data_IF_069367907490
#
_entry.id   IF_069367907490
#
_cell.length_a   1.000
_cell.length_b   1.000
_cell.length_c   1.000
_cell.angle_alpha   90.00
_cell.angle_beta   90.00
_cell.angle_gamma   90.00
#
_symmetry.space_group_name_H-M   'P 1'
#
loop_
_entity.id
_entity.type
_entity.pdbx_description
1 polymer ?
#
# COMPACT_ATOMS: atom_id res chain seq x y z
N UNK A 1 11.63 4.26 -7.68
CA UNK A 1 9.96 4.58 -7.48
C UNK A 1 9.83 5.84 -6.14
N UNK A 2 9.43 6.93 -6.64
CA UNK A 2 8.95 8.16 -6.39
C UNK A 2 7.29 8.15 -6.23
N UNK A 3 6.71 7.86 -4.64
CA UNK A 3 5.33 7.62 -4.58
C UNK A 3 4.75 8.83 -4.13
N UNK A 4 3.15 8.75 -4.10
CA UNK A 4 2.45 9.70 -3.05
C UNK A 4 1.24 9.47 -2.69
N UNK A 5 0.49 9.56 -1.79
CA UNK A 5 -1.05 8.86 -1.32
C UNK A 5 -1.58 10.10 -1.38
N UNK A 6 -3.00 9.59 -2.23
CA UNK A 6 -3.95 10.65 -1.50
C UNK A 6 -5.54 9.37 -1.03
N UNK A 7 -5.43 10.06 0.32
CA UNK A 7 -6.57 9.44 0.97
C UNK A 7 -7.90 10.81 0.32
N UNK A 8 -8.95 10.01 -0.41
CA UNK A 8 -9.99 11.06 -1.09
C UNK A 8 -11.31 11.07 0.14
N UNK A 9 -12.09 11.91 0.44
CA UNK A 9 -13.16 11.85 0.74
C UNK A 9 -13.89 10.54 1.36
N UNK A 10 -14.02 9.37 0.92
CA UNK A 10 -14.27 8.37 1.18
C UNK A 10 -13.46 7.56 2.01
N UNK A 11 -12.30 7.79 2.08
CA UNK A 11 -11.75 7.55 2.50
C UNK A 11 -10.50 6.38 2.14
N UNK A 12 -10.79 5.75 0.65
CA UNK A 12 -9.73 5.61 -0.53
C UNK A 12 -8.35 5.85 -0.45
N UNK A 13 -7.43 5.23 -0.73
CA UNK A 13 -6.15 5.42 -0.89
C UNK A 13 -5.95 5.56 -2.35
N UNK A 14 -5.37 6.55 -3.26
CA UNK A 14 -5.05 6.70 -4.45
C UNK A 14 -3.37 6.78 -4.30
N UNK A 15 -2.45 5.81 -5.36
CA UNK A 15 -1.08 5.73 -4.88
C UNK A 15 -0.70 6.35 -6.59
N UNK A 16 -0.22 7.39 -6.50
CA UNK A 16 0.69 8.30 -7.59
C UNK A 16 2.24 7.84 -7.07
N UNK A 17 2.55 7.37 -8.73
CA UNK A 17 4.12 6.91 -8.69
C UNK A 17 4.82 7.26 -9.79
N UNK A 18 6.19 7.40 -9.46
CA UNK A 18 6.85 7.36 -10.85
C UNK A 18 8.39 6.87 -10.44
N UNK A 19 9.37 6.54 -11.62
CA UNK A 19 10.73 5.55 -11.53
C UNK A 19 10.32 4.68 -11.30
N UNK A 20 9.11 3.75 -11.48
CA UNK A 20 9.04 2.05 -10.68
C UNK A 20 9.65 1.34 -11.85
N UNK A 21 10.24 0.18 -11.62
CA UNK A 21 11.41 -0.59 -12.46
C UNK A 21 10.32 -1.40 -13.07
N UNK A 22 10.35 -1.48 -14.13
CA UNK A 22 9.69 -2.38 -15.35
C UNK A 22 10.40 -3.91 -15.32
N UNK A 23 9.91 -4.62 -15.09
CA UNK A 23 10.51 -6.64 -15.21
C UNK A 23 9.87 -7.17 -16.43
N UNK A 24 10.45 -7.08 -17.74
CA UNK A 24 10.25 -7.64 -18.49
C UNK A 24 10.28 -8.69 -18.81
N UNK A 25 9.07 -9.72 -19.76
CA UNK A 25 8.95 -10.93 -19.42
C UNK A 25 10.53 -12.12 -19.32
N UNK A 26 11.17 -11.55 -20.25
CA UNK A 26 12.58 -12.19 -20.51
C UNK A 26 13.67 -11.75 -19.65
N UNK A 27 13.37 -11.07 -18.56
CA UNK A 27 14.45 -10.68 -17.59
C UNK A 27 14.62 -11.83 -16.72
N UNK A 28 15.59 -12.19 -15.91
CA UNK A 28 16.42 -12.94 -14.84
C UNK A 28 16.10 -11.86 -13.92
N UNK A 29 14.92 -11.31 -13.23
CA UNK A 29 14.40 -11.45 -12.40
C UNK A 29 14.63 -12.48 -10.63
N UNK A 30 15.15 -11.77 -9.62
CA UNK A 30 15.62 -12.40 -8.79
C UNK A 30 14.83 -11.37 -7.54
N UNK A 31 14.13 -12.30 -6.87
CA UNK A 31 13.08 -11.90 -5.56
C UNK A 31 14.40 -11.63 -4.38
N UNK A 32 14.12 -10.74 -3.83
CA UNK A 32 15.01 -9.85 -2.42
C UNK A 32 14.26 -10.17 -1.68
N UNK A 33 14.48 -9.93 -0.02
CA UNK A 33 13.92 -10.26 0.91
C UNK A 33 14.03 -8.95 2.05
N UNK A 34 13.53 -8.11 1.59
CA UNK A 34 13.75 -6.36 2.14
C UNK A 34 13.05 -5.99 3.62
N UNK A 35 13.91 -5.65 4.79
CA UNK A 35 13.69 -6.00 5.82
C UNK A 35 12.88 -4.63 6.68
N UNK A 36 11.88 -4.60 7.19
CA UNK A 36 11.46 -3.50 7.92
C UNK A 36 10.94 -2.13 7.33
N UNK A 37 11.03 -1.17 7.83
CA UNK A 37 11.01 0.27 6.88
C UNK A 37 11.69 0.22 5.57
N UNK A 38 12.43 -0.21 5.19
CA UNK A 38 13.09 -0.07 3.99
C UNK A 38 12.54 -0.70 3.02
N UNK A 39 11.61 -1.67 3.19
CA UNK A 39 10.99 -2.18 2.27
C UNK A 39 10.00 -1.29 1.89
N UNK A 40 9.74 -0.09 2.63
CA UNK A 40 8.43 0.84 2.79
C UNK A 40 8.70 2.19 2.66
N UNK A 41 9.33 2.41 2.91
CA UNK A 41 10.34 4.11 2.35
C UNK A 41 11.59 4.27 2.97
N UNK A 42 12.73 5.05 1.63
CA UNK A 42 14.01 5.06 1.61
C UNK A 42 14.22 6.15 2.33
N UNK A 43 13.41 7.24 2.24
CA UNK A 43 13.80 8.67 2.56
C UNK A 43 12.11 9.49 3.53
N UNK A 44 12.27 10.57 3.60
CA UNK A 44 11.49 11.44 3.74
C UNK A 44 10.58 11.09 5.29
N UNK A 45 9.44 11.69 5.86
CA UNK A 45 9.20 11.64 7.07
C UNK A 45 8.25 10.08 6.97
N UNK A 46 8.08 9.73 8.25
CA UNK A 46 7.17 8.12 8.55
C UNK A 46 5.73 8.44 8.01
N UNK A 47 5.31 7.25 7.27
CA UNK A 47 4.13 7.43 6.73
C UNK A 47 2.99 7.49 7.88
N UNK A 48 2.00 7.60 7.90
CA UNK A 48 0.98 7.91 8.56
C UNK A 48 0.44 6.73 9.46
N UNK A 49 0.36 6.09 10.84
CA UNK A 49 -0.55 5.16 11.53
C UNK A 49 -1.67 4.45 10.22
N UNK A 50 -2.36 5.22 9.73
CA UNK A 50 -3.17 5.23 9.24
C UNK A 50 -3.22 4.12 7.91
N UNK A 51 -2.05 4.43 7.79
CA UNK A 51 -1.55 3.51 6.36
C UNK A 51 -1.73 1.90 6.58
N UNK A 52 -1.11 1.68 7.86
CA UNK A 52 -0.88 0.21 8.11
C UNK A 52 -2.14 -0.27 9.13
N UNK A 53 -2.97 0.75 9.42
CA UNK A 53 -4.64 0.72 10.64
C UNK A 53 -5.39 1.19 9.78
N UNK A 54 -6.15 0.86 8.76
CA UNK A 54 -7.42 1.42 8.20
C UNK A 54 -8.34 1.13 9.46
N UNK A 55 -8.51 2.65 9.90
CA UNK A 55 -9.98 2.89 10.45
C UNK A 55 -10.87 2.31 10.60
N UNK A 56 -11.35 1.85 9.75
CA UNK A 56 -12.74 1.13 8.33
C UNK A 56 -12.59 -0.57 8.57
N UNK A 57 -11.35 -0.60 8.77
CA UNK A 57 -10.90 -2.81 8.69
C UNK A 57 -12.13 -3.01 9.30
N UNK A 58 -12.56 -2.45 11.15
CA UNK A 58 -12.90 -3.50 11.85
C UNK A 58 -14.34 -3.38 11.39
N UNK A 59 -14.98 -2.52 10.74
CA UNK A 59 -16.28 -2.51 10.05
C UNK A 59 -16.96 -2.97 9.16
N UNK A 60 -15.66 -3.00 8.32
CA UNK A 60 -15.80 -4.08 6.76
C UNK A 60 -15.77 -5.40 7.44
N UNK A 61 -14.76 -5.82 8.26
CA UNK A 61 -14.41 -7.35 8.46
C UNK A 61 -16.02 -7.45 9.06
N UNK A 62 -17.08 -6.82 9.80
CA UNK A 62 -18.15 -7.09 10.23
C UNK A 62 -19.28 -7.42 9.35
N UNK A 63 -19.36 -6.58 8.59
CA UNK A 63 -19.70 -6.36 7.08
C UNK A 63 -19.82 -7.76 5.92
N UNK A 64 -19.05 -8.16 5.99
CA UNK A 64 -18.37 -9.45 5.11
C UNK A 64 -18.91 -10.35 5.37
N UNK A 65 -19.43 -10.69 6.78
CA UNK A 65 -19.64 -12.04 7.37
C UNK A 65 -21.12 -12.02 7.85
N UNK A 66 -21.83 -10.75 7.75
CA UNK A 66 -23.44 -10.87 7.44
C UNK A 66 -24.03 -11.20 5.97
N UNK A 67 -24.37 -12.32 6.27
CA UNK A 67 -24.97 -13.11 4.78
C UNK A 67 -25.45 -12.32 3.91
N UNK A 68 -25.45 -11.49 2.81
CA UNK A 68 -26.52 -10.54 2.31
C UNK A 68 -28.18 -11.51 2.19
N UNK A 69 -28.85 -10.49 2.32
CA UNK A 69 -30.05 -10.41 1.83
C UNK A 69 -30.53 -10.07 0.33
#
# INVERSE_FOLDING_TARGET
NFFWYLKDPAGTFSEYYSDLDCIVDDALWKPGDFEGAKSLWAWGPPPPPSFLEPEDLAALMTGAHGGGE
#
